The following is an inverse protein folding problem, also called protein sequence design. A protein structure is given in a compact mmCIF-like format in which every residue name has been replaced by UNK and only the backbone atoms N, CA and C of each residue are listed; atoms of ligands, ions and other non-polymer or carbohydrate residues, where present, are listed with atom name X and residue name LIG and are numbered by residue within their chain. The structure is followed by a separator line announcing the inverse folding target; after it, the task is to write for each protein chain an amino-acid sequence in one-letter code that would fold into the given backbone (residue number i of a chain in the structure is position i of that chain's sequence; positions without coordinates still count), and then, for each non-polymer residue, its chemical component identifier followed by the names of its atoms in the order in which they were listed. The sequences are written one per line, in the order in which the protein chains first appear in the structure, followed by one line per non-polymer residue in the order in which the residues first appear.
data_IF_090385013688
#
_entry.id   IF_090385013688
#
_cell.length_a   1.000
_cell.length_b   1.000
_cell.length_c   1.000
_cell.angle_alpha   90.00
_cell.angle_beta   90.00
_cell.angle_gamma   90.00
#
_symmetry.space_group_name_H-M   'P 1'
#
loop_
_entity.id
_entity.type
_entity.pdbx_description
1 polymer ?
#
# COMPACT_ATOMS: atom_id res chain seq x y z
N UNK A 1 -16.21 -16.89 -17.40
CA UNK A 1 -16.47 -16.64 -15.93
C UNK A 1 -17.35 -16.95 -15.71
N UNK A 2 -18.08 -17.64 -13.99
CA UNK A 2 -19.32 -18.14 -13.68
C UNK A 2 -19.47 -17.18 -12.58
N UNK A 3 -20.54 -17.47 -12.00
CA UNK A 3 -21.30 -16.54 -11.00
C UNK A 3 -20.49 -17.29 -9.47
N UNK A 4 -19.96 -18.34 -9.05
CA UNK A 4 -19.27 -19.56 -8.34
C UNK A 4 -17.94 -18.63 -8.51
N UNK A 5 -17.24 -18.35 -9.20
CA UNK A 5 -15.80 -17.65 -9.69
C UNK A 5 -15.89 -16.45 -8.96
N UNK A 6 -16.87 -15.37 -8.67
CA UNK A 6 -17.05 -14.23 -8.42
C UNK A 6 -16.60 -14.34 -6.73
N UNK A 7 -16.82 -15.67 -6.46
CA UNK A 7 -16.76 -15.52 -4.62
C UNK A 7 -15.49 -14.29 -4.20
N UNK A 8 -14.29 -14.54 -4.51
CA UNK A 8 -13.57 -13.98 -3.98
C UNK A 8 -13.73 -12.31 -4.24
N UNK A 9 -13.72 -11.78 -5.59
CA UNK A 9 -14.42 -10.74 -5.55
C UNK A 9 -15.39 -9.72 -4.66
N UNK A 10 -16.33 -10.51 -4.21
CA UNK A 10 -17.14 -9.86 -3.17
C UNK A 10 -16.69 -10.51 -2.10
N UNK A 11 -16.11 -11.08 -1.91
CA UNK A 11 -15.21 -11.68 -0.36
C UNK A 11 -14.30 -10.24 0.34
N UNK A 12 -13.17 -9.85 -1.07
CA UNK A 12 -12.22 -8.74 -0.67
C UNK A 12 -13.11 -7.79 -0.13
N UNK A 13 -13.81 -6.60 -0.39
CA UNK A 13 -14.10 -5.58 0.03
C UNK A 13 -14.79 -5.55 1.44
N UNK A 14 -15.24 -6.85 1.80
CA UNK A 14 -15.97 -7.20 3.02
C UNK A 14 -15.17 -7.38 4.02
N UNK A 15 -13.71 -8.00 3.77
CA UNK A 15 -12.67 -8.04 4.26
C UNK A 15 -11.97 -6.84 5.11
N UNK A 16 -12.44 -5.35 4.12
CA UNK A 16 -11.46 -4.12 4.37
C UNK A 16 -11.78 -3.73 5.73
N UNK A 17 -10.95 -3.45 6.93
CA UNK A 17 -11.26 -3.23 7.91
C UNK A 17 -11.54 -1.67 7.91
N UNK A 18 -13.05 -1.49 8.24
CA UNK A 18 -13.45 -0.37 8.48
C UNK A 18 -14.26 -0.09 10.03
N UNK A 19 -14.06 0.83 10.88
CA UNK A 19 -14.71 0.78 11.95
C UNK A 19 -14.69 -0.50 12.69
N UNK A 20 -13.22 -0.57 12.94
CA UNK A 20 -12.93 -1.88 13.89
C UNK A 20 -13.48 -3.34 12.99
N UNK A 21 -14.15 -3.74 11.80
CA UNK A 21 -14.78 -4.50 11.60
C UNK A 21 -14.35 -4.90 9.90
N UNK A 22 -14.12 -6.50 9.98
CA UNK A 22 -14.31 -7.29 10.47
C UNK A 22 -12.94 -7.26 11.50
N UNK A 23 -13.35 -7.60 12.77
CA UNK A 23 -12.35 -7.73 14.03
C UNK A 23 -11.57 -8.23 13.99
N UNK A 24 -11.17 -9.62 13.50
CA UNK A 24 -10.00 -10.45 13.40
C UNK A 24 -9.27 -9.75 12.00
N UNK A 25 -9.57 -9.07 10.94
CA UNK A 25 -9.11 -8.10 10.20
C UNK A 25 -8.70 -7.13 10.73
N UNK A 26 -9.23 -6.32 11.18
CA UNK A 26 -8.89 -5.43 12.22
C UNK A 26 -7.95 -5.77 13.23
N UNK A 27 -7.67 -6.37 13.97
CA UNK A 27 -6.80 -6.73 14.65
C UNK A 27 -5.07 -7.15 14.24
N UNK A 28 -5.31 -8.02 12.67
CA UNK A 28 -4.36 -8.65 11.87
C UNK A 28 -3.72 -7.16 11.41
N UNK A 29 -4.35 -5.91 10.62
CA UNK A 29 -4.19 -4.93 10.21
C UNK A 29 -3.43 -3.84 10.67
N UNK A 30 -3.85 -3.64 12.06
CA UNK A 30 -3.37 -3.35 13.58
C UNK A 30 -2.23 -3.46 14.02
N UNK A 31 -2.28 -4.84 13.67
CA UNK A 31 -0.80 -5.57 14.55
C UNK A 31 0.42 -5.15 14.04
N UNK A 32 0.03 -5.41 12.21
CA UNK A 32 1.54 -5.20 11.30
C UNK A 32 1.43 -3.60 11.36
N UNK A 33 0.64 -2.86 11.40
CA UNK A 33 0.96 -1.45 11.03
C UNK A 33 1.69 -1.21 12.30
N UNK A 34 1.61 -1.28 13.71
CA UNK A 34 1.98 -1.22 14.92
C UNK A 34 3.77 -1.62 14.17
N UNK A 35 3.98 -2.89 14.36
CA UNK A 35 4.82 -3.27 13.69
C UNK A 35 6.36 -2.93 12.24
N UNK A 36 5.36 -1.59 11.89
CA UNK A 36 5.67 -1.18 10.40
C UNK A 36 6.54 0.16 11.34
N UNK A 37 5.84 0.76 12.33
CA UNK A 37 6.93 1.66 12.93
C UNK A 37 7.92 1.68 13.79
N UNK A 38 8.41 0.31 13.91
CA UNK A 38 9.01 -0.12 14.67
C UNK A 38 10.63 -0.62 13.91
N UNK A 39 10.18 -1.78 12.89
CA UNK A 39 11.19 -2.01 12.20
C UNK A 39 12.11 -1.61 11.54
N UNK A 40 13.11 -2.05 11.65
CA UNK A 40 14.50 -1.52 10.82
C UNK A 40 14.74 -1.93 9.34
N UNK A 41 13.57 -3.04 8.99
CA UNK A 41 13.14 -3.57 7.38
C UNK A 41 13.38 -2.42 6.43
N UNK A 42 14.00 -2.34 5.53
CA UNK A 42 14.11 -1.41 4.62
C UNK A 42 12.58 -1.63 3.74
N UNK A 43 12.07 -0.26 3.29
CA UNK A 43 10.90 -0.03 2.92
C UNK A 43 10.90 0.99 1.94
N UNK A 44 10.17 0.07 1.02
CA UNK A 44 9.62 1.60 -0.74
C UNK A 44 8.36 1.47 -0.90
N UNK A 45 8.08 2.95 -0.46
CA UNK A 45 6.38 2.70 -0.75
C UNK A 45 6.34 3.85 -2.29
N UNK A 46 5.51 3.27 -3.23
CA UNK A 46 4.89 3.52 -3.93
C UNK A 46 3.27 4.48 -3.48
N UNK A 47 3.49 6.03 -4.53
CA UNK A 47 1.98 6.20 -4.34
C UNK A 47 1.80 7.51 -5.44
N UNK A 48 0.62 7.83 -5.68
CA UNK A 48 0.01 8.59 -6.90
C UNK A 48 -0.94 9.53 -6.52
N UNK A 49 -1.37 10.34 -7.13
CA UNK A 49 -1.85 11.61 -7.09
C UNK A 49 -3.29 11.50 -7.84
N UNK A 50 -4.52 11.75 -7.90
CA UNK A 50 -5.06 11.72 -6.38
C UNK A 50 -5.07 10.72 -5.45
N UNK A 51 -4.24 9.43 -6.12
CA UNK A 51 -4.27 8.10 -5.55
C UNK A 51 -5.98 7.87 -4.97
N UNK A 52 -6.05 6.72 -4.16
CA UNK A 52 -6.96 5.91 -3.57
C UNK A 52 -7.02 5.53 -2.37
N UNK A 53 -6.51 4.38 -1.98
CA UNK A 53 -6.39 3.97 -0.53
C UNK A 53 -5.40 5.05 -0.02
N UNK A 54 -4.08 5.15 -0.12
CA UNK A 54 -2.71 6.26 0.29
C UNK A 54 -2.84 7.72 -0.83
N UNK A 55 -3.51 8.54 -0.11
CA UNK A 55 -3.35 10.00 -0.50
C UNK A 55 -1.81 10.54 -0.27
N UNK A 56 -1.71 11.19 -0.72
CA UNK A 56 -0.39 12.09 -0.49
C UNK A 56 0.47 12.48 1.07
N UNK A 57 -0.92 12.84 1.63
CA UNK A 57 -0.95 12.98 3.04
C UNK A 57 -0.79 11.91 4.26
N UNK A 58 -1.32 10.53 3.75
CA UNK A 58 -1.06 9.30 4.18
C UNK A 58 0.22 8.95 3.56
N UNK A 59 0.85 8.92 2.37
CA UNK A 59 2.55 8.84 2.07
C UNK A 59 3.89 9.60 2.88
N UNK A 60 3.15 10.97 2.79
CA UNK A 60 3.75 12.05 4.02
C UNK A 60 3.98 11.42 5.35
N UNK A 61 2.96 11.37 5.91
CA UNK A 61 2.78 10.28 7.41
C UNK A 61 3.29 9.06 7.22
N UNK A 62 3.12 8.18 6.26
CA UNK A 62 4.26 6.83 6.77
C UNK A 62 5.54 6.88 6.36
N UNK A 63 5.65 8.19 5.67
CA UNK A 63 7.40 8.71 5.92
C UNK A 63 7.97 9.17 7.08
N UNK A 64 7.34 9.71 7.36
CA UNK A 64 7.58 10.61 8.61
C UNK A 64 7.14 9.80 9.85
N UNK A 65 6.78 8.52 10.03
CA UNK A 65 6.71 7.63 11.30
C UNK A 65 6.95 6.26 10.89
N UNK A 66 7.37 6.06 10.41
CA UNK A 66 8.00 4.45 9.62
C UNK A 66 9.12 4.48 9.09
N UNK A 67 10.37 3.87 10.41
CA UNK A 67 11.48 3.89 9.78
C UNK A 67 11.92 3.37 8.28
N UNK A 68 13.08 3.80 7.59
CA UNK A 68 13.62 3.16 6.79
C UNK A 68 12.88 3.22 5.48
N UNK A 69 12.00 4.31 5.10
CA UNK A 69 11.25 4.43 4.58
C UNK A 69 11.06 4.97 3.32
N UNK A 70 11.87 4.88 2.17
CA UNK A 70 11.58 5.81 0.74
C UNK A 70 10.44 5.68 0.37
N UNK A 71 9.96 7.23 0.28
CA UNK A 71 8.69 7.23 -0.36
C UNK A 71 8.58 7.77 -1.44
N UNK A 72 8.36 7.15 -3.11
CA UNK A 72 8.03 7.82 -4.31
C UNK A 72 6.81 7.91 -4.91
N UNK A 73 6.66 9.46 -5.45
CA UNK A 73 5.44 9.89 -5.77
C UNK A 73 5.35 9.73 -7.18
N UNK A 74 4.65 8.80 -7.90
CA UNK A 74 4.41 8.17 -9.09
C UNK A 74 3.81 9.11 -10.55
N UNK A 75 3.67 10.28 -9.87
CA UNK A 75 2.28 11.02 -10.42
C UNK A 75 0.87 10.51 -10.50
N UNK A 76 0.26 11.24 -11.84
CA UNK A 76 -0.92 10.28 -12.12
C UNK A 76 -1.33 9.13 -11.73
N UNK A 77 -2.57 8.74 -10.78
CA UNK A 77 -3.16 7.26 -10.80
C UNK A 77 -4.03 7.50 -9.74
N UNK A 78 -4.81 5.80 -9.54
CA UNK A 78 -5.77 5.96 -8.77
C UNK A 78 -5.58 4.58 -7.61
N UNK A 79 -5.66 3.35 -7.68
CA UNK A 79 -5.75 2.58 -7.35
C UNK A 79 -4.78 1.22 -8.20
N UNK A 80 -4.79 1.22 -9.08
CA UNK A 80 -4.13 0.18 -10.09
C UNK A 80 -2.86 1.10 -10.49
N UNK A 81 -2.04 1.74 -10.02
CA UNK A 81 -1.06 2.56 -10.66
C UNK A 81 0.48 1.92 -10.93
N UNK A 82 0.28 0.11 -11.27
CA UNK A 82 0.58 -0.07 -12.04
C UNK A 82 0.46 -0.03 -13.27
N UNK A 83 -0.76 0.11 -13.52
CA UNK A 83 -1.30 0.59 -15.11
C UNK A 83 -1.10 1.95 -15.27
N UNK A 84 -0.81 2.51 -14.87
CA UNK A 84 -0.60 4.26 -14.61
C UNK A 84 0.67 4.37 -15.02
N UNK A 85 1.70 3.83 -14.32
CA UNK A 85 3.35 4.28 -14.63
C UNK A 85 4.30 3.01 -14.24
N UNK A 86 4.29 2.30 -14.88
CA UNK A 86 4.97 0.85 -14.72
C UNK A 86 6.50 0.78 -14.47
N UNK A 87 6.94 1.63 -16.02
CA UNK A 87 8.20 2.25 -16.04
C UNK A 87 9.00 2.55 -15.35
N UNK A 88 7.94 3.67 -14.36
CA UNK A 88 8.64 4.42 -13.09
C UNK A 88 8.86 3.73 -11.94
N UNK A 89 7.92 2.94 -11.27
CA UNK A 89 7.76 1.51 -10.68
C UNK A 89 8.71 0.82 -10.77
N UNK A 90 8.99 0.33 -11.59
CA UNK A 90 10.60 -0.56 -12.13
C UNK A 90 11.69 -0.43 -12.20
N UNK A 91 12.21 1.49 -12.37
CA UNK A 91 13.20 2.17 -12.58
C UNK A 91 13.30 2.05 -10.96
N UNK A 92 12.34 2.97 -10.31
CA UNK A 92 12.32 3.23 -8.59
C UNK A 92 12.77 2.23 -7.83
N UNK A 93 12.18 0.66 -8.13
CA UNK A 93 12.48 -0.33 -7.25
C UNK A 93 13.75 -0.78 -7.70
N UNK A 94 14.53 -0.92 -9.14
CA UNK A 94 15.45 -1.45 -8.97
C UNK A 94 16.80 -0.29 -8.53
N UNK A 95 16.45 0.69 -8.70
CA UNK A 95 17.60 2.12 -7.64
C UNK A 95 17.49 1.66 -6.28
N UNK A 96 16.42 1.65 -5.43
CA UNK A 96 16.10 1.31 -4.18
C UNK A 96 17.14 0.28 -4.13
N UNK A 97 17.02 -1.23 -4.92
CA UNK A 97 17.03 -2.33 -4.15
C UNK A 97 18.86 -2.55 -4.38
N UNK A 98 19.27 -1.50 -5.78
CA UNK A 98 20.87 -1.48 -5.66
C UNK A 98 21.58 -1.13 -4.71
N UNK A 99 20.79 -0.58 -3.67
CA UNK A 99 21.69 0.33 -2.22
C UNK A 99 20.95 -0.16 -1.61
N UNK A 100 20.43 -1.84 -1.16
CA UNK A 100 19.87 -1.90 0.21
C UNK A 100 21.35 -2.68 0.21
#
# INVERSE_FOLDING_TARGET
PTVSSRKPVRQWPCEIPIDGQPADVHKIVSDYHNWLRETETPKLLFHAEPGAIIKASDAKWIQENFPNTTVVNIGKGLHYIQEDNPHMIGAELKKWYSKL
#
